data_IF_668461582365
#
_entry.id   IF_668461582365
#
_cell.length_a   1.000
_cell.length_b   1.000
_cell.length_c   1.000
_cell.angle_alpha   90.00
_cell.angle_beta   90.00
_cell.angle_gamma   90.00
#
_symmetry.space_group_name_H-M   'P 1'
#
loop_
_entity.id
_entity.type
_entity.pdbx_description
1 polymer ?
#
# COMPACT_ATOMS: atom_id res chain seq x y z
N UNK A 1 -80.21 -11.64 -26.05
CA UNK A 1 -80.24 -9.99 -25.46
C UNK A 1 -79.12 -9.94 -23.90
N UNK A 2 -77.54 -9.39 -24.75
CA UNK A 2 -76.78 -9.19 -23.27
C UNK A 2 -75.91 -10.62 -23.27
N UNK A 3 -74.24 -11.01 -23.25
CA UNK A 3 -73.56 -9.90 -22.62
C UNK A 3 -72.30 -10.49 -23.43
N UNK A 4 -71.20 -9.70 -23.34
CA UNK A 4 -69.85 -9.73 -24.25
C UNK A 4 -69.03 -10.56 -23.63
N UNK A 5 -67.93 -11.37 -24.12
CA UNK A 5 -66.92 -12.32 -24.01
C UNK A 5 -65.64 -11.07 -23.23
N UNK A 6 -65.36 -11.43 -22.51
CA UNK A 6 -64.32 -10.88 -21.50
C UNK A 6 -63.03 -10.96 -22.33
N UNK A 7 -62.25 -10.44 -22.78
CA UNK A 7 -60.53 -10.36 -22.98
C UNK A 7 -60.11 -10.26 -22.21
N UNK A 8 -59.37 -11.91 -21.79
CA UNK A 8 -58.46 -12.12 -21.09
C UNK A 8 -56.79 -11.16 -21.74
N UNK A 9 -56.32 -10.20 -21.16
CA UNK A 9 -55.43 -9.51 -21.24
C UNK A 9 -54.17 -10.49 -20.60
N UNK A 10 -53.13 -11.19 -21.88
CA UNK A 10 -52.10 -11.59 -21.83
C UNK A 10 -51.06 -11.22 -21.21
N UNK A 11 -50.81 -10.20 -19.97
CA UNK A 11 -49.77 -9.88 -19.41
C UNK A 11 -48.44 -10.69 -19.78
N UNK A 12 -47.81 -10.23 -20.26
CA UNK A 12 -46.37 -11.11 -20.32
C UNK A 12 -45.70 -10.43 -20.02
N UNK A 13 -45.16 -11.11 -18.46
CA UNK A 13 -44.08 -11.20 -17.87
C UNK A 13 -42.76 -11.07 -18.65
N UNK A 14 -41.86 -10.07 -18.61
CA UNK A 14 -40.60 -9.69 -19.02
C UNK A 14 -40.08 -9.42 -17.44
N UNK A 15 -39.50 -11.35 -17.51
CA UNK A 15 -38.51 -11.19 -17.20
C UNK A 15 -37.31 -10.21 -17.01
N UNK A 16 -37.02 -9.06 -16.83
CA UNK A 16 -36.02 -8.48 -17.14
C UNK A 16 -34.79 -9.01 -16.04
N UNK A 17 -33.70 -10.05 -16.43
CA UNK A 17 -32.30 -10.37 -15.64
C UNK A 17 -31.61 -9.04 -15.26
N UNK A 18 -31.45 -8.44 -14.43
CA UNK A 18 -30.88 -7.28 -14.07
C UNK A 18 -29.34 -8.57 -13.46
N UNK A 19 -28.97 -8.26 -14.66
CA UNK A 19 -26.89 -8.57 -14.25
C UNK A 19 -26.52 -7.92 -13.83
N UNK A 20 -26.55 -7.62 -12.02
CA UNK A 20 -26.01 -6.90 -11.24
C UNK A 20 -24.58 -7.11 -11.65
N UNK A 21 -23.73 -6.16 -12.52
CA UNK A 21 -22.56 -5.96 -12.33
C UNK A 21 -21.56 -5.99 -10.51
N UNK A 22 -21.30 -6.67 -10.41
CA UNK A 22 -20.51 -6.68 -9.23
C UNK A 22 -19.42 -5.78 -9.53
N UNK A 23 -19.40 -4.84 -8.90
CA UNK A 23 -18.19 -3.83 -9.24
C UNK A 23 -17.12 -4.47 -8.59
N UNK A 24 -16.19 -4.89 -9.95
CA UNK A 24 -15.08 -5.26 -9.59
C UNK A 24 -13.92 -4.12 -9.36
N UNK A 25 -14.04 -4.13 -7.68
CA UNK A 25 -12.94 -3.55 -6.79
C UNK A 25 -11.53 -3.57 -7.38
N UNK A 26 -11.15 -2.58 -8.24
CA UNK A 26 -10.12 -2.18 -9.05
C UNK A 26 -8.99 -2.30 -7.63
N UNK A 27 -8.06 -2.98 -7.13
CA UNK A 27 -7.42 -2.82 -5.96
C UNK A 27 -5.95 -2.08 -6.50
N UNK A 28 -5.83 -1.08 -6.06
CA UNK A 28 -4.42 -0.75 -6.11
C UNK A 28 -3.14 -1.18 -6.02
N UNK A 29 -2.10 -1.14 -6.43
CA UNK A 29 -1.30 -1.88 -6.10
C UNK A 29 -0.03 -1.41 -6.07
N UNK A 30 1.22 -1.43 -4.92
CA UNK A 30 2.48 -0.68 -5.00
C UNK A 30 3.31 -1.57 -3.79
N UNK A 31 4.50 -0.96 -4.08
CA UNK A 31 5.61 -2.11 -3.29
C UNK A 31 6.67 -1.02 -2.85
N UNK A 32 7.27 -0.83 -1.76
CA UNK A 32 8.63 -0.04 -1.35
C UNK A 32 9.64 -0.77 -2.33
N UNK A 33 10.62 -0.43 -2.96
CA UNK A 33 11.79 -1.11 -4.32
C UNK A 33 13.22 -1.31 -3.35
N UNK A 34 13.23 0.29 -2.60
CA UNK A 34 14.81 0.62 -2.20
C UNK A 34 14.79 1.41 -1.12
N UNK A 35 15.03 1.38 0.27
CA UNK A 35 15.60 -0.04 0.40
C UNK A 35 14.80 -1.11 0.41
N UNK A 36 15.17 -2.31 0.14
CA UNK A 36 14.01 -3.50 -0.37
C UNK A 36 13.17 -3.76 0.67
N UNK A 37 11.71 -4.05 0.45
CA UNK A 37 10.86 -4.20 1.42
C UNK A 37 10.81 -5.77 1.66
N UNK A 38 10.18 -6.32 2.85
CA UNK A 38 10.41 -7.53 2.79
C UNK A 38 9.71 -8.56 1.84
N UNK A 39 8.64 -7.90 1.21
CA UNK A 39 8.30 -8.99 0.37
C UNK A 39 8.52 -8.50 -1.44
N UNK A 40 9.28 -7.35 -1.36
CA UNK A 40 10.41 -7.51 -2.50
C UNK A 40 11.29 -8.53 -2.87
N UNK A 41 11.62 -8.26 -1.10
CA UNK A 41 13.18 -9.32 -1.15
C UNK A 41 12.55 -10.51 -1.45
N UNK A 42 10.84 -10.96 -0.40
CA UNK A 42 10.73 -12.64 -1.02
C UNK A 42 10.05 -12.73 -2.71
N UNK A 43 10.20 -11.57 -3.38
CA UNK A 43 9.54 -11.55 -4.93
C UNK A 43 11.36 -11.55 -5.64
N UNK A 44 12.09 -11.20 -5.31
CA UNK A 44 13.23 -10.81 -5.93
C UNK A 44 14.40 -12.39 -5.84
N UNK A 45 14.21 -12.50 -4.06
CA UNK A 45 15.12 -13.95 -3.30
C UNK A 45 14.69 -15.37 -3.42
N UNK A 46 13.06 -14.92 -3.22
CA UNK A 46 12.21 -16.02 -2.67
C UNK A 46 12.79 -17.85 -3.57
N UNK A 47 12.27 -18.71 -2.53
CA UNK A 47 12.17 -20.16 -3.30
C UNK A 47 10.96 -20.74 -2.83
N UNK A 48 10.84 -21.45 -3.61
CA UNK A 48 9.45 -22.43 -3.87
C UNK A 48 9.67 -23.05 -2.02
N UNK A 49 8.13 -23.42 -1.70
CA UNK A 49 7.99 -24.10 -0.54
C UNK A 49 9.12 -25.70 -0.20
N UNK A 50 9.47 -25.27 0.54
CA UNK A 50 10.88 -26.77 0.70
C UNK A 50 11.65 -26.85 -0.62
N UNK A 51 11.59 -25.44 -1.35
CA UNK A 51 13.25 -25.81 -2.20
C UNK A 51 14.23 -24.61 -1.30
N UNK A 52 14.95 -24.60 -0.48
CA UNK A 52 15.50 -23.43 0.23
C UNK A 52 16.13 -23.94 1.56
N UNK A 53 16.07 -22.97 2.51
CA UNK A 53 16.53 -23.09 3.61
C UNK A 53 15.82 -22.30 4.60
N UNK A 54 16.48 -22.56 6.34
CA UNK A 54 16.14 -21.22 6.99
C UNK A 54 16.51 -19.57 6.59
N UNK A 55 17.46 -19.63 5.95
CA UNK A 55 17.46 -18.05 5.63
C UNK A 55 17.44 -17.90 4.63
N UNK A 56 16.22 -18.53 3.32
CA UNK A 56 16.31 -17.92 2.28
C UNK A 56 14.58 -17.64 2.24
N UNK A 57 13.86 -16.37 1.77
CA UNK A 57 12.98 -16.16 1.92
C UNK A 57 11.60 -17.22 0.96
N UNK A 58 10.66 -17.13 1.49
CA UNK A 58 9.59 -18.12 0.76
C UNK A 58 9.35 -17.42 -0.71
N UNK A 59 9.05 -17.45 -1.48
CA UNK A 59 8.72 -16.81 -2.80
C UNK A 59 7.28 -16.13 -2.74
N UNK A 60 7.16 -14.88 -3.11
CA UNK A 60 5.95 -13.97 -3.32
C UNK A 60 6.19 -13.25 -4.64
N UNK A 61 4.79 -13.89 -5.56
CA UNK A 61 4.23 -13.49 -6.29
C UNK A 61 3.12 -12.25 -6.55
N UNK A 62 2.62 -11.71 -5.45
CA UNK A 62 1.87 -10.82 -5.31
C UNK A 62 2.78 -9.67 -4.54
N UNK A 63 3.99 -9.42 -4.50
CA UNK A 63 4.49 -8.76 -3.67
C UNK A 63 3.57 -6.96 -3.89
N UNK A 64 3.24 -6.80 -4.50
CA UNK A 64 2.38 -5.21 -5.09
C UNK A 64 1.27 -5.51 -4.03
N UNK A 65 0.95 -6.27 -3.52
CA UNK A 65 -0.60 -6.86 -3.57
C UNK A 65 -0.79 -6.91 -1.71
N UNK A 66 0.05 -6.20 -1.01
CA UNK A 66 -0.14 -5.95 0.74
C UNK A 66 -1.21 -5.03 1.41
N UNK A 67 -2.59 -5.17 0.88
CA UNK A 67 -3.88 -4.08 1.63
C UNK A 67 -4.48 -5.10 2.41
N UNK A 68 -4.31 -6.58 2.46
CA UNK A 68 -4.60 -6.90 3.49
C UNK A 68 -4.34 -7.29 5.24
N UNK A 69 -5.39 -7.82 6.31
CA UNK A 69 -5.10 -7.75 7.62
C UNK A 69 -5.60 -6.54 8.49
N UNK A 70 -5.32 -6.67 9.64
CA UNK A 70 -5.58 -5.49 10.58
C UNK A 70 -4.53 -4.78 11.81
N UNK A 71 -3.98 -3.78 11.07
CA UNK A 71 -2.78 -2.88 11.99
C UNK A 71 -3.00 -2.79 13.37
N UNK A 72 -4.81 -2.95 13.94
CA UNK A 72 -5.09 -2.78 14.97
C UNK A 72 -5.02 -4.82 16.17
N UNK A 73 -4.89 -5.51 15.28
CA UNK A 73 -4.74 -6.90 15.36
C UNK A 73 -2.87 -7.23 15.52
N UNK A 74 -2.29 -6.25 14.67
CA UNK A 74 -1.07 -6.50 14.77
C UNK A 74 -0.40 -6.94 13.90
N UNK A 75 -0.93 -6.67 11.90
CA UNK A 75 -0.77 -7.58 10.72
C UNK A 75 -0.12 -5.69 10.59
N UNK A 76 1.35 -5.17 10.91
CA UNK A 76 1.67 -3.81 10.62
C UNK A 76 2.70 -3.74 9.49
N UNK A 77 2.58 -4.77 8.90
CA UNK A 77 3.52 -5.37 7.47
C UNK A 77 2.66 -5.67 6.02
N UNK A 78 1.45 -5.43 6.42
CA UNK A 78 0.49 -5.87 5.14
C UNK A 78 0.72 -7.60 5.18
N UNK A 79 -0.63 -7.83 4.93
CA UNK A 79 -1.05 -9.48 4.04
C UNK A 79 -0.82 -9.42 2.85
N UNK A 80 -0.77 -10.24 2.09
CA UNK A 80 -1.30 -10.44 0.26
C UNK A 80 -3.06 -10.41 0.57
N UNK A 81 -3.33 -10.26 -0.42
CA UNK A 81 -4.81 -10.26 -1.19
C UNK A 81 -5.24 -11.70 -0.92
N UNK A 82 -4.28 -12.77 -0.97
CA UNK A 82 -4.86 -14.21 -0.94
C UNK A 82 -5.19 -14.51 0.67
N UNK A 83 -4.43 -13.81 1.31
CA UNK A 83 -4.41 -14.16 2.87
C UNK A 83 -2.85 -15.41 3.27
N UNK A 84 -2.38 -15.14 2.20
CA UNK A 84 -1.52 -16.85 1.75
C UNK A 84 0.26 -15.77 3.06
N UNK A 85 0.43 -14.84 3.24
CA UNK A 85 1.35 -14.30 3.33
C UNK A 85 1.44 -12.95 4.56
N UNK A 86 1.66 -13.22 6.16
CA UNK A 86 1.81 -11.85 6.92
C UNK A 86 3.32 -11.53 6.53
N UNK A 87 4.07 -10.21 5.85
CA UNK A 87 4.94 -9.97 6.39
C UNK A 87 5.53 -9.23 7.54
N UNK A 88 4.31 -9.21 8.82
CA UNK A 88 4.75 -8.80 9.90
C UNK A 88 5.97 -9.89 10.38
N UNK A 89 5.18 -11.22 10.48
CA UNK A 89 6.59 -12.46 10.60
C UNK A 89 6.71 -12.86 9.51
N UNK A 90 7.83 -12.77 7.93
CA UNK A 90 7.99 -13.16 6.87
C UNK A 90 8.21 -14.53 7.13
N UNK A 91 8.16 -15.46 6.35
CA UNK A 91 8.52 -16.89 6.13
C UNK A 91 9.71 -17.39 5.39
N UNK A 92 10.10 -18.24 5.95
CA UNK A 92 11.31 -18.65 4.81
C UNK A 92 10.86 -19.77 4.29
N UNK A 93 11.69 -20.49 3.38
CA UNK A 93 11.53 -21.31 2.02
C UNK A 93 11.03 -22.54 2.78
N UNK A 94 11.47 -23.13 4.32
CA UNK A 94 11.36 -23.99 4.84
C UNK A 94 9.63 -23.91 5.46
N UNK A 95 8.80 -22.88 5.48
CA UNK A 95 7.64 -22.04 6.03
C UNK A 95 7.74 -22.31 7.77
N UNK A 96 8.95 -22.11 8.07
CA UNK A 96 9.06 -21.22 9.27
C UNK A 96 9.46 -19.45 9.10
N UNK A 97 9.67 -19.14 10.47
CA UNK A 97 10.20 -17.71 10.48
C UNK A 97 11.15 -16.83 9.65
N UNK A 98 11.47 -16.43 8.96
CA UNK A 98 12.27 -15.97 8.43
C UNK A 98 13.28 -15.11 9.09
N UNK A 99 14.44 -14.96 9.43
CA UNK A 99 15.11 -14.48 10.78
C UNK A 99 15.61 -13.16 9.72
N UNK A 100 15.88 -11.31 10.78
CA UNK A 100 16.47 -10.69 9.82
C UNK A 100 17.03 -10.46 8.81
N UNK A 101 16.96 -9.52 8.02
CA UNK A 101 17.63 -9.17 6.31
C UNK A 101 17.97 -7.96 6.46
N UNK A 102 18.66 -7.36 7.37
CA UNK A 102 19.21 -5.69 6.73
C UNK A 102 19.42 -5.45 5.57
N UNK A 103 18.41 -4.49 4.34
CA UNK A 103 18.62 -4.44 3.54
C UNK A 103 19.49 -2.75 3.60
N UNK A 104 19.77 -1.89 4.74
CA UNK A 104 20.34 -0.75 4.72
C UNK A 104 21.05 -0.51 5.88
N UNK A 105 21.87 0.36 6.29
CA UNK A 105 22.42 1.24 7.24
C UNK A 105 22.61 2.46 6.90
N UNK A 106 22.18 3.43 8.57
CA UNK A 106 21.63 4.66 8.04
C UNK A 106 22.05 5.31 9.87
N UNK A 107 22.22 6.19 10.14
CA UNK A 107 22.20 7.09 10.66
C UNK A 107 20.99 8.49 11.59
N UNK A 108 20.72 7.64 12.84
CA UNK A 108 19.41 8.88 13.18
C UNK A 108 20.04 10.27 12.44
N UNK A 109 18.54 10.75 12.16
CA UNK A 109 18.43 12.15 11.79
C UNK A 109 18.93 12.34 9.90
N UNK A 110 19.33 11.40 9.79
CA UNK A 110 19.75 11.10 8.00
C UNK A 110 18.90 11.81 6.87
N UNK A 111 18.95 11.99 6.46
CA UNK A 111 18.52 12.10 5.21
C UNK A 111 18.11 10.81 4.08
N UNK A 112 17.24 9.76 4.34
CA UNK A 112 17.27 8.81 3.30
C UNK A 112 16.53 8.99 2.03
N UNK A 113 17.01 8.33 1.42
CA UNK A 113 16.07 7.98 -0.51
C UNK A 113 15.03 6.41 -0.04
N UNK A 114 13.93 6.40 -0.30
CA UNK A 114 12.59 5.51 -0.45
C UNK A 114 12.35 5.83 -1.61
N UNK A 115 12.41 4.37 -2.30
CA UNK A 115 11.72 4.10 -4.10
C UNK A 115 10.99 3.04 -3.73
N UNK A 116 9.87 3.92 -4.86
CA UNK A 116 8.29 2.97 -4.52
C UNK A 116 8.18 2.64 -5.71
N UNK A 117 7.09 1.50 -5.86
CA UNK A 117 6.46 1.12 -7.53
C UNK A 117 5.09 1.47 -7.24
N UNK A 118 4.14 1.79 -7.99
CA UNK A 118 2.91 1.86 -8.28
C UNK A 118 2.48 0.89 -9.31
N UNK A 119 2.20 -0.11 -9.59
CA UNK A 119 2.07 -0.80 -10.35
C UNK A 119 0.33 -0.76 -11.10
N UNK A 120 -0.68 -0.48 -10.11
CA UNK A 120 -2.04 0.19 -10.59
C UNK A 120 -2.22 1.56 -9.81
N UNK A 121 -2.11 2.55 -10.11
CA UNK A 121 -2.21 4.12 -9.69
C UNK A 121 -3.07 4.48 -9.47
N UNK A 122 -3.76 4.71 -8.20
CA UNK A 122 -4.90 4.77 -7.39
C UNK A 122 -4.40 6.41 -6.89
N UNK A 123 -3.10 7.39 -7.20
CA UNK A 123 -2.76 8.76 -6.29
C UNK A 123 -2.46 8.72 -5.22
N UNK A 124 -2.64 9.50 -4.78
CA UNK A 124 -2.53 9.46 -3.58
C UNK A 124 -1.41 9.84 -2.48
N UNK A 125 -0.53 9.17 -1.06
CA UNK A 125 0.33 9.40 -0.74
C UNK A 125 0.99 8.57 -0.28
N UNK A 126 2.69 8.22 -0.28
CA UNK A 126 3.21 7.40 1.06
C UNK A 126 3.49 7.83 2.39
N UNK A 127 3.51 7.17 3.25
CA UNK A 127 4.03 8.09 4.82
C UNK A 127 4.86 7.04 4.80
N UNK A 128 6.24 7.37 5.35
CA UNK A 128 7.19 6.19 6.02
C UNK A 128 7.17 6.44 7.67
N UNK A 129 7.43 5.78 8.46
CA UNK A 129 7.50 5.44 9.88
C UNK A 129 8.70 4.78 10.65
N UNK A 130 8.87 4.74 11.27
CA UNK A 130 10.40 3.59 11.74
C UNK A 130 9.64 2.87 13.37
N UNK A 131 9.51 1.85 13.71
CA UNK A 131 9.80 1.33 15.00
C UNK A 131 10.98 0.43 15.61
N UNK A 132 11.74 0.93 16.36
CA UNK A 132 13.29 -0.22 16.73
C UNK A 132 12.38 -1.01 17.51
N UNK A 133 11.39 -1.81 17.34
CA UNK A 133 11.20 -3.17 17.57
C UNK A 133 10.79 -3.92 16.46
N UNK A 134 11.86 -5.16 16.23
CA UNK A 134 11.82 -5.74 15.26
C UNK A 134 10.76 -7.14 15.00
N UNK A 135 10.94 -7.35 16.62
CA UNK A 135 10.39 -8.70 17.41
C UNK A 135 8.74 -8.65 17.33
N UNK A 136 8.61 -7.68 17.97
CA UNK A 136 7.18 -7.27 18.29
C UNK A 136 6.60 -5.84 17.85
N UNK A 137 6.78 -5.85 16.72
CA UNK A 137 6.53 -4.11 15.89
C UNK A 137 4.92 -4.01 16.07
N UNK A 138 4.46 -2.61 16.41
CA UNK A 138 3.24 -2.45 16.47
C UNK A 138 3.13 -1.21 15.80
N UNK A 139 1.42 -0.81 15.96
CA UNK A 139 1.01 0.13 14.65
C UNK A 139 1.55 1.70 15.18
N UNK A 140 0.94 1.56 16.74
CA UNK A 140 1.73 2.71 17.74
C UNK A 140 3.29 3.06 17.78
N UNK A 141 3.88 2.15 17.65
CA UNK A 141 5.60 2.13 17.58
C UNK A 141 5.45 2.77 16.40
N UNK A 142 4.94 2.28 15.04
CA UNK A 142 5.60 3.22 13.61
C UNK A 142 4.62 4.97 13.93
N UNK A 143 3.65 4.86 14.32
CA UNK A 143 2.79 5.95 14.73
C UNK A 143 3.66 6.90 15.40
N UNK A 144 4.23 6.80 16.53
CA UNK A 144 4.97 7.56 17.11
C UNK A 144 6.45 8.22 16.63
N UNK A 145 6.81 7.45 15.14
CA UNK A 145 8.39 7.78 14.69
C UNK A 145 8.01 7.89 13.52
N UNK A 146 7.19 8.72 13.05
CA UNK A 146 7.16 9.19 11.13
C UNK A 146 8.35 9.60 10.69
N UNK A 147 9.04 9.20 9.51
CA UNK A 147 10.12 10.03 8.76
C UNK A 147 9.07 11.28 8.39
N UNK A 148 10.11 12.49 8.16
CA UNK A 148 9.47 13.49 8.02
C UNK A 148 9.68 13.73 5.91
N UNK A 149 8.59 14.23 5.26
CA UNK A 149 9.29 14.26 3.92
C UNK A 149 9.91 15.32 3.68
N UNK A 150 10.82 15.30 2.32
CA UNK A 150 12.28 16.01 2.09
C UNK A 150 12.29 17.03 0.90
N UNK A 151 12.23 15.73 0.00
CA UNK A 151 11.81 16.04 -1.70
C UNK A 151 12.00 14.90 -2.39
N UNK A 152 10.80 15.18 -3.56
CA UNK A 152 10.45 14.64 -4.44
C UNK A 152 11.66 14.83 -5.51
N UNK A 153 12.43 13.79 -5.63
CA UNK A 153 13.70 13.80 -6.40
C UNK A 153 13.23 13.41 -7.82
N UNK A 154 11.74 12.98 -8.57
CA UNK A 154 11.88 12.99 -9.93
C UNK A 154 10.38 13.88 -10.36
N UNK A 155 9.61 13.92 -9.47
CA UNK A 155 8.22 14.66 -10.20
C UNK A 155 8.17 16.26 -9.81
N UNK A 156 9.00 16.03 -8.55
CA UNK A 156 8.92 17.57 -7.62
C UNK A 156 7.53 17.62 -7.02
N UNK A 157 7.07 16.63 -6.08
CA UNK A 157 5.85 16.96 -5.53
C UNK A 157 6.63 18.07 -4.11
N UNK A 158 5.52 18.92 -3.83
CA UNK A 158 5.48 19.77 -2.96
C UNK A 158 5.49 19.23 -1.75
N UNK A 159 6.63 19.77 -0.57
CA UNK A 159 5.95 19.78 0.59
C UNK A 159 5.05 20.34 1.86
N UNK A 160 4.15 18.82 2.57
CA UNK A 160 3.03 19.75 2.93
C UNK A 160 3.41 19.95 3.97
N UNK A 161 3.01 21.35 4.51
CA UNK A 161 3.59 21.84 5.87
C UNK A 161 2.60 21.41 7.24
N UNK A 162 1.77 20.78 6.81
CA UNK A 162 0.35 20.39 8.00
C UNK A 162 0.49 19.17 7.71
N UNK A 163 1.00 18.09 7.28
CA UNK A 163 1.42 17.01 7.04
C UNK A 163 3.07 16.52 6.36
N UNK A 164 3.44 17.18 7.83
CA UNK A 164 5.07 16.78 6.71
C UNK A 164 5.60 15.84 6.61
N UNK A 165 4.99 14.20 7.42
CA UNK A 165 5.21 12.79 6.74
C UNK A 165 4.55 12.48 5.26
N UNK A 166 4.13 13.37 5.05
CA UNK A 166 3.49 12.59 3.45
C UNK A 166 4.50 13.36 2.26
N UNK A 167 4.77 11.92 1.24
CA UNK A 167 4.98 12.21 0.12
C UNK A 167 4.02 11.65 -0.88
N UNK A 168 3.51 12.94 -1.96
CA UNK A 168 2.83 12.47 -2.47
C UNK A 168 2.90 12.15 -3.90
N UNK A 169 1.78 11.28 -4.43
CA UNK A 169 2.51 10.70 -6.05
C UNK A 169 1.92 11.71 -6.90
N UNK A 170 3.10 11.49 -8.47
CA UNK A 170 2.68 12.52 -9.43
C UNK A 170 1.15 11.83 -9.70
N UNK A 171 0.99 12.11 -10.78
CA UNK A 171 0.09 11.68 -11.80
C UNK A 171 0.35 10.40 -12.42
N UNK A 172 -0.60 9.39 -12.86
CA UNK A 172 0.34 7.81 -13.92
C UNK A 172 0.54 9.02 -14.88
N UNK A 173 2.39 8.64 -15.33
CA UNK A 173 2.58 9.19 -17.14
C UNK A 173 2.21 8.18 -18.31
N UNK A 174 1.60 6.71 -17.98
CA UNK A 174 1.61 5.51 -18.56
C UNK A 174 2.35 4.49 -17.92
N UNK A 175 3.12 4.22 -17.42
CA UNK A 175 4.04 3.82 -16.80
C UNK A 175 3.68 2.60 -15.92
N UNK A 176 2.16 2.81 -15.25
CA UNK A 176 1.81 2.19 -14.37
C UNK A 176 0.14 2.09 -14.99
N UNK A 177 -0.46 0.91 -14.56
CA UNK A 177 -2.01 0.79 -15.27
C UNK A 177 -2.69 1.49 -14.34
N UNK A 178 -3.57 2.02 -15.49
CA UNK A 178 -4.83 2.79 -14.66
C UNK A 178 -6.19 1.93 -13.81
N UNK A 179 -6.45 2.37 -12.60
CA UNK A 179 -7.61 2.05 -12.23
C UNK A 179 -8.77 0.83 -13.37
N UNK A 180 -8.76 -0.19 -13.41
CA UNK A 180 -9.54 -0.93 -14.09
C UNK A 180 -8.49 -1.86 -15.17
N UNK A 181 -7.55 -2.39 -14.81
CA UNK A 181 -6.46 -3.04 -15.54
C UNK A 181 -6.44 -4.17 -14.60
N UNK A 182 -6.43 -5.79 -15.11
CA UNK A 182 -5.88 -6.99 -14.53
C UNK A 182 -4.76 -7.53 -15.03
N UNK A 183 -3.70 -6.84 -15.35
CA UNK A 183 -2.96 -7.50 -16.31
C UNK A 183 -2.40 -8.66 -14.89
N UNK A 184 -1.90 -9.42 -15.27
CA UNK A 184 -0.95 -11.01 -14.56
C UNK A 184 0.02 -10.50 -14.76
N UNK A 185 0.45 -9.70 -15.57
CA UNK A 185 2.30 -9.41 -15.67
C UNK A 185 2.17 -8.46 -14.86
N UNK A 186 3.19 -8.37 -14.31
CA UNK A 186 3.39 -7.13 -13.04
C UNK A 186 4.77 -6.57 -13.30
N UNK A 187 5.21 -6.99 -14.19
CA UNK A 187 6.62 -6.77 -14.22
C UNK A 187 6.97 -5.56 -14.19
N UNK A 188 6.38 -4.48 -14.53
CA UNK A 188 6.71 -2.70 -14.96
C UNK A 188 5.75 -1.85 -13.92
N UNK A 189 5.90 -0.94 -13.63
CA UNK A 189 4.79 -0.01 -12.99
C UNK A 189 5.51 1.28 -12.55
N UNK A 190 5.26 2.38 -12.05
CA UNK A 190 5.40 4.20 -11.95
C UNK A 190 6.30 3.84 -11.13
N UNK A 191 7.43 4.18 -11.15
CA UNK A 191 8.76 4.31 -10.33
C UNK A 191 8.15 5.90 -9.39
N UNK A 192 8.84 5.78 -8.40
CA UNK A 192 8.95 6.76 -7.51
C UNK A 192 10.10 7.06 -6.74
N UNK A 193 10.91 8.26 -6.45
CA UNK A 193 11.90 8.49 -5.67
C UNK A 193 11.80 9.57 -5.14
N UNK A 194 11.93 9.27 -3.74
CA UNK A 194 11.30 10.27 -2.52
C UNK A 194 12.91 10.44 -1.35
N UNK A 195 13.09 11.87 -0.89
CA UNK A 195 13.55 11.45 0.25
C UNK A 195 13.15 12.03 1.74
N UNK A 196 13.39 11.37 3.17
CA UNK A 196 12.94 10.93 4.52
C UNK A 196 14.04 11.17 5.34
N UNK A 197 13.66 12.03 5.90
CA UNK A 197 14.56 12.31 7.19
C UNK A 197 14.05 11.55 7.87
N UNK A 198 14.73 10.54 8.82
CA UNK A 198 14.71 9.84 9.93
C UNK A 198 14.60 10.62 11.45
N UNK A 199 13.58 10.23 12.13
CA UNK A 199 13.47 10.77 13.43
C UNK A 199 14.92 10.72 14.41
N UNK A 200 15.24 11.68 15.07
CA UNK A 200 16.21 11.61 15.99
C UNK A 200 15.77 10.38 17.08
N UNK A 201 16.78 10.27 17.59
CA UNK A 201 16.20 9.36 19.02
C UNK A 201 15.97 7.90 18.20
N UNK A 202 15.88 7.29 17.37
CA UNK A 202 15.34 6.10 17.06
C UNK A 202 16.43 5.76 16.26
N UNK A 203 17.25 4.74 17.07
CA UNK A 203 18.50 3.86 16.64
C UNK A 203 17.75 2.36 17.08
N UNK A 204 18.90 1.32 16.43
CA UNK A 204 18.94 0.07 16.32
C UNK A 204 19.44 -0.95 15.55
N UNK A 205 20.28 -1.97 16.11
CA UNK A 205 20.78 -3.12 15.00
C UNK A 205 18.94 -3.72 13.86
N UNK A 206 17.72 -3.55 14.08
CA UNK A 206 17.08 -4.31 13.76
C UNK A 206 16.10 -3.48 13.51
N UNK A 207 16.13 -2.24 12.68
CA UNK A 207 14.53 -1.26 12.88
C UNK A 207 13.76 -1.34 11.98
N UNK A 208 12.52 -1.40 11.80
CA UNK A 208 11.66 -1.79 10.79
C UNK A 208 11.19 -0.18 10.33
N UNK A 209 11.26 0.13 8.75
CA UNK A 209 10.59 1.11 8.56
C UNK A 209 8.93 0.66 7.45
N UNK A 210 8.38 0.87 7.89
CA UNK A 210 6.76 0.79 7.56
C UNK A 210 6.82 1.83 6.45
N UNK A 211 6.53 1.27 5.06
CA UNK A 211 6.09 2.28 4.03
C UNK A 211 4.64 1.48 4.16
N UNK A 212 3.65 3.01 3.72
CA UNK A 212 2.70 2.81 4.23
C UNK A 212 1.79 3.43 2.92
N UNK A 213 1.22 3.15 1.70
CA UNK A 213 0.59 4.08 0.54
C UNK A 213 -0.66 3.88 0.77
N UNK A 214 -1.36 5.37 0.52
CA UNK A 214 -2.92 5.41 1.14
C UNK A 214 -3.65 6.14 -0.13
N UNK A 215 -4.79 5.23 -1.15
CA UNK A 215 -4.80 5.74 -1.87
C UNK A 215 -5.87 7.09 -2.10
N UNK A 216 -5.46 8.04 -3.14
CA UNK A 216 -6.30 9.26 -3.55
C UNK A 216 -7.49 9.17 -3.76
N UNK A 217 -7.80 8.08 -4.98
CA UNK A 217 -9.14 7.84 -5.68
C UNK A 217 -10.36 7.62 -5.16
N UNK A 218 -10.70 7.38 -3.99
CA UNK A 218 -11.90 7.21 -3.36
C UNK A 218 -12.26 8.10 -2.47
N UNK A 219 -12.07 8.93 -1.82
CA UNK A 219 -12.10 10.09 -0.70
C UNK A 219 -11.07 10.90 -0.76
N UNK A 220 -11.58 12.18 -0.55
CA UNK A 220 -10.40 13.05 -0.01
C UNK A 220 -10.04 13.18 1.27
N UNK A 221 -8.72 13.27 1.64
CA UNK A 221 -7.92 13.11 2.88
C UNK A 221 -8.04 14.37 3.29
N UNK A 222 -8.03 14.01 4.83
CA UNK A 222 -7.52 15.33 5.17
C UNK A 222 -6.42 16.37 5.45
N UNK A 223 -5.97 17.35 5.12
CA UNK A 223 -5.78 18.85 4.68
C UNK A 223 -5.12 18.73 2.89
N UNK A 224 -5.65 17.76 2.31
CA UNK A 224 -5.55 17.89 1.14
C UNK A 224 -6.36 18.87 0.47
N UNK A 225 -7.26 19.61 0.66
CA UNK A 225 -7.99 20.93 0.68
C UNK A 225 -7.19 22.26 0.51
N UNK A 226 -6.00 21.92 1.71
CA UNK A 226 -4.75 23.37 1.70
C UNK A 226 -2.97 23.02 0.83
N UNK A 227 -3.41 21.80 0.66
CA UNK A 227 -2.27 21.09 0.13
C UNK A 227 -1.51 21.85 -1.20
N UNK A 228 -0.55 22.23 -1.46
CA UNK A 228 -0.29 23.28 -2.78
C UNK A 228 0.34 22.02 -4.18
N UNK A 229 -1.39 21.22 -4.71
CA UNK A 229 -0.89 21.15 -5.88
C UNK A 229 -0.25 21.27 -7.06
N UNK A 230 0.71 21.16 -6.95
CA UNK A 230 1.02 20.99 -9.13
C UNK A 230 -0.06 20.81 -9.81
N UNK A 231 -0.14 21.64 -10.73
CA UNK A 231 -1.37 21.81 -11.95
C UNK A 231 -1.32 20.44 -12.33
N UNK A 232 -2.64 20.07 -12.31
CA UNK A 232 -3.36 18.63 -12.61
C UNK A 232 -2.96 17.27 -11.84
N UNK A 233 -2.16 17.43 -10.67
CA UNK A 233 -1.69 16.62 -9.56
C UNK A 233 -3.42 16.59 -8.73
N UNK A 234 -3.82 17.23 -8.63
CA UNK A 234 -5.51 17.41 -7.65
C UNK A 234 -5.79 15.95 -7.76
N UNK A 235 -6.24 15.40 -6.61
CA UNK A 235 -7.56 13.99 -7.23
C UNK A 235 -8.71 14.53 -7.14
N UNK A 236 -9.61 13.50 -7.78
CA UNK A 236 -11.07 13.69 -7.87
C UNK A 236 -11.85 14.33 -6.66
N UNK A 237 -12.60 14.94 -7.44
CA UNK A 237 -13.26 15.71 -6.09
C UNK A 237 -14.43 14.97 -5.60
N UNK A 238 -13.69 14.21 -4.32
CA UNK A 238 -14.93 13.20 -3.78
C UNK A 238 -15.27 13.36 -2.50
N UNK A 239 -16.12 12.79 -1.80
CA UNK A 239 -16.59 12.86 0.22
C UNK A 239 -15.15 12.75 0.64
N UNK A 240 -15.60 13.12 1.97
CA UNK A 240 -14.10 13.37 2.95
C UNK A 240 -13.85 11.59 2.84
N UNK A 241 -12.27 11.23 3.47
CA UNK A 241 -12.11 10.00 3.60
C UNK A 241 -12.66 9.96 5.95
N UNK A 242 -12.96 8.69 5.90
CA UNK A 242 -13.21 8.31 7.52
C UNK A 242 -11.15 9.02 8.24
N UNK A 243 -11.97 9.50 9.46
CA UNK A 243 -10.75 10.02 10.34
C UNK A 243 -10.92 9.29 11.67
N UNK A 244 -10.19 8.88 12.66
CA UNK A 244 -9.10 8.08 12.19
C UNK A 244 -9.46 7.03 10.80
N UNK A 245 -8.62 6.94 9.79
CA UNK A 245 -8.59 6.12 9.14
C UNK A 245 -8.92 4.71 9.30
N UNK A 246 -9.24 3.67 8.55
CA UNK A 246 -9.95 2.27 9.02
C UNK A 246 -8.30 1.63 8.98
N UNK A 247 -8.62 0.54 9.86
CA UNK A 247 -6.93 -0.31 10.57
C UNK A 247 -6.80 -1.40 9.45
N UNK A 248 -7.96 -1.45 8.79
CA UNK A 248 -7.43 -2.33 7.55
C UNK A 248 -7.53 -2.22 6.64
N UNK A 249 -6.90 -2.43 4.85
CA UNK A 249 -6.41 -1.94 3.94
C UNK A 249 -7.64 -1.97 2.33
N UNK A 250 -8.31 -3.52 2.70
CA UNK A 250 -9.05 -3.45 1.54
C UNK A 250 -10.89 -3.26 1.73
N UNK A 251 -11.07 -2.99 2.96
CA UNK A 251 -12.41 -3.25 3.20
C UNK A 251 -13.16 -1.78 3.03
N UNK A 252 -12.83 -0.88 3.37
CA UNK A 252 -13.21 0.37 3.49
C UNK A 252 -12.24 1.24 2.95
N UNK A 253 -13.11 2.24 1.89
CA UNK A 253 -11.98 3.27 1.65
C UNK A 253 -11.47 3.81 2.50
N UNK A 254 -10.29 4.46 1.88
CA UNK A 254 -9.38 4.70 0.71
C UNK A 254 -8.82 3.06 0.97
N UNK A 255 -8.07 2.27 -0.26
CA UNK A 255 -7.64 1.60 -0.02
C UNK A 255 -6.00 1.55 0.73
N UNK A 256 -5.07 0.88 1.66
CA UNK A 256 -3.99 0.95 2.17
C UNK A 256 -3.07 -0.17 2.07
N UNK A 257 -2.00 0.37 1.56
CA UNK A 257 -0.72 -0.74 1.55
C UNK A 257 0.32 -0.38 2.74
N UNK A 258 0.53 -1.76 3.47
CA UNK A 258 1.79 -1.65 3.85
C UNK A 258 3.00 -2.97 3.80
N UNK A 259 3.91 -2.15 3.66
CA UNK A 259 5.66 -2.91 3.84
C UNK A 259 6.31 -2.74 4.22
N UNK A 260 7.00 -3.38 5.39
CA UNK A 260 8.30 -3.17 5.86
C UNK A 260 9.65 -4.04 5.11
N UNK A 261 10.59 -2.62 5.77
CA UNK A 261 11.78 -2.28 5.36
C UNK A 261 12.71 -2.95 6.63
N UNK A 262 13.61 -3.73 6.65
CA UNK A 262 14.72 -3.94 7.73
C UNK A 262 15.70 -3.28 7.44
N UNK A 263 16.38 -2.43 8.31
CA UNK A 263 17.59 -1.78 8.30
C UNK A 263 18.26 -1.62 9.54
N UNK A 264 19.75 -1.21 9.84
CA UNK A 264 20.14 -1.03 10.61
C UNK A 264 20.21 0.81 11.26
N UNK A 265 20.05 1.40 12.02
CA UNK A 265 19.85 2.91 12.83
C UNK A 265 20.96 3.21 13.60
N UNK A 266 22.22 3.86 13.15
CA UNK A 266 23.31 3.96 14.66
C UNK A 266 22.55 5.52 15.04
N UNK A 267 23.13 5.50 16.01
CA UNK A 267 22.97 6.84 16.69
C UNK A 267 23.96 7.69 16.39
#
# INVERSE_FOLDING_TARGET
MHSTVDKQAMTRFLLVSFLTAVPSVVNAHGYASSPRSRNWVAHQDGKALGAGSETDPLEEHCHHCLNQGDTALGDVCGITNAGSNDYTHPKNALGGFLGPNVQAQYVEGETIIIESVLTSHHQGHQVVKACPDFFNPTQACFDAHPLEFVEDMWYGAPKDVNYPERGYFAPNNGDAEGPGSYALDQSWGMAFKMKFKLPEGVNGQYVLLQWHYVTGNSCRHPGYDAYPWPPGWEPDNMGPCPDPLPTNGANVPPEQFWNCIEVTILP
#
